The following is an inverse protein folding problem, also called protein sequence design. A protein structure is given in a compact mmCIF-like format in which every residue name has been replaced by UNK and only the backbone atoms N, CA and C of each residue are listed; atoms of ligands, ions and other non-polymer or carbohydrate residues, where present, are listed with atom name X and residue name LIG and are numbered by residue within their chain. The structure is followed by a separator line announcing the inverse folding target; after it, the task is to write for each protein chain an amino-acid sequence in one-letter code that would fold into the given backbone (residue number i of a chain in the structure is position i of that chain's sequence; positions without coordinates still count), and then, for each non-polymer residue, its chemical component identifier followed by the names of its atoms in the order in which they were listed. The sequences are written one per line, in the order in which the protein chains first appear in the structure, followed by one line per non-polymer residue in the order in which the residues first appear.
data_IF_343422570900
#
_entry.id   IF_343422570900
#
_cell.length_a   1.000
_cell.length_b   1.000
_cell.length_c   1.000
_cell.angle_alpha   90.00
_cell.angle_beta   90.00
_cell.angle_gamma   90.00
#
_symmetry.space_group_name_H-M   'P 1'
#
loop_
_entity.id
_entity.type
_entity.pdbx_description
1 polymer ?
#
# COMPACT_ATOMS: atom_id res chain seq x y z
N UNK A 1 -42.30 -64.13 45.13
CA UNK A 1 -41.61 -65.32 44.29
C UNK A 1 -42.86 -65.33 43.48
N UNK A 2 -42.26 -65.95 41.81
CA UNK A 2 -42.82 -66.32 40.60
C UNK A 2 -43.72 -65.09 40.22
N UNK A 3 -43.39 -64.18 39.67
CA UNK A 3 -43.11 -65.03 37.62
C UNK A 3 -44.60 -65.56 36.68
N UNK A 4 -44.44 -64.13 36.08
CA UNK A 4 -44.80 -64.09 34.42
C UNK A 4 -45.64 -65.09 33.76
N UNK A 5 -46.31 -64.01 33.40
CA UNK A 5 -47.26 -64.41 31.98
C UNK A 5 -46.95 -64.30 30.30
N UNK A 6 -46.89 -65.66 30.05
CA UNK A 6 -47.38 -65.63 28.66
C UNK A 6 -47.32 -64.29 27.70
N UNK A 7 -46.75 -64.58 26.18
CA UNK A 7 -47.44 -64.75 25.37
C UNK A 7 -46.50 -64.37 24.29
N UNK A 8 -47.12 -65.13 22.73
CA UNK A 8 -45.92 -65.40 21.95
C UNK A 8 -46.38 -64.19 20.84
N UNK A 9 -45.22 -63.63 20.24
CA UNK A 9 -45.41 -63.01 18.55
C UNK A 9 -46.86 -62.76 17.63
N UNK A 10 -47.09 -61.33 17.62
CA UNK A 10 -47.86 -61.05 16.21
C UNK A 10 -46.31 -59.98 15.55
N UNK A 11 -46.50 -60.36 14.32
CA UNK A 11 -45.91 -59.34 13.25
C UNK A 11 -46.68 -58.29 12.86
N UNK A 12 -46.05 -56.67 12.64
CA UNK A 12 -46.60 -56.11 11.72
C UNK A 12 -45.38 -54.97 11.13
N UNK A 13 -45.55 -53.93 10.16
CA UNK A 13 -44.95 -54.08 9.09
C UNK A 13 -43.78 -52.97 9.25
N UNK A 14 -42.67 -52.69 8.81
CA UNK A 14 -41.90 -51.65 8.41
C UNK A 14 -42.48 -50.87 7.58
N UNK A 15 -42.86 -50.01 8.15
CA UNK A 15 -43.21 -48.29 7.80
C UNK A 15 -43.43 -47.25 8.31
N UNK A 16 -42.58 -46.92 9.22
CA UNK A 16 -42.58 -45.97 9.87
C UNK A 16 -40.79 -45.49 10.72
N UNK A 17 -40.17 -45.30 9.19
CA UNK A 17 -38.63 -44.25 9.66
C UNK A 17 -39.27 -42.79 9.47
N UNK A 18 -39.50 -42.44 10.43
CA UNK A 18 -39.79 -41.19 11.07
C UNK A 18 -38.68 -40.57 12.02
N UNK A 19 -37.79 -39.76 12.15
CA UNK A 19 -37.74 -39.27 13.38
C UNK A 19 -36.16 -39.84 13.74
N UNK A 20 -35.12 -39.54 13.50
CA UNK A 20 -33.99 -39.37 14.36
C UNK A 20 -31.98 -39.12 13.57
N UNK A 21 -32.00 -37.80 12.52
CA UNK A 21 -30.87 -37.98 12.12
C UNK A 21 -30.73 -36.23 12.16
N UNK A 22 -30.72 -35.36 13.17
CA UNK A 22 -30.96 -34.73 13.86
C UNK A 22 -29.53 -34.45 14.81
N UNK A 23 -28.53 -34.16 14.45
CA UNK A 23 -27.57 -34.00 15.54
C UNK A 23 -26.61 -34.80 15.55
N UNK A 24 -25.57 -34.49 14.63
CA UNK A 24 -24.14 -34.95 14.31
C UNK A 24 -23.46 -33.93 13.08
N UNK A 25 -23.53 -32.85 12.47
CA UNK A 25 -23.27 -32.55 11.77
C UNK A 25 -21.34 -32.05 12.68
N UNK A 26 -20.95 -33.27 12.26
CA UNK A 26 -19.05 -32.81 12.23
C UNK A 26 -18.61 -31.47 11.40
N UNK A 27 -18.72 -30.66 12.27
CA UNK A 27 -18.22 -29.08 12.25
C UNK A 27 -16.77 -29.32 11.96
N UNK A 28 -16.28 -29.88 10.37
CA UNK A 28 -14.83 -30.01 9.74
C UNK A 28 -13.71 -29.28 10.54
N UNK A 29 -13.11 -29.38 10.70
CA UNK A 29 -11.82 -28.45 11.25
C UNK A 29 -11.10 -27.32 10.45
N UNK A 30 -12.27 -26.81 10.14
CA UNK A 30 -11.69 -25.51 9.24
C UNK A 30 -10.57 -24.84 10.17
N UNK A 31 -9.59 -25.29 9.98
CA UNK A 31 -7.90 -24.91 10.49
C UNK A 31 -8.15 -23.42 10.52
N UNK A 32 -8.22 -22.97 11.85
CA UNK A 32 -7.68 -21.51 12.05
C UNK A 32 -6.33 -21.82 11.76
N UNK A 33 -6.20 -21.68 10.68
CA UNK A 33 -4.50 -20.69 10.02
C UNK A 33 -4.57 -19.44 11.64
N UNK A 34 -3.31 -20.26 12.35
CA UNK A 34 -2.46 -19.58 13.55
C UNK A 34 -1.60 -18.64 12.90
N UNK A 35 -2.16 -17.44 13.04
CA UNK A 35 -1.42 -16.39 12.39
C UNK A 35 -0.21 -16.54 12.82
N UNK A 36 0.50 -16.91 12.04
CA UNK A 36 2.08 -16.87 12.21
C UNK A 36 2.41 -15.55 13.08
N UNK A 37 2.85 -15.76 14.30
CA UNK A 37 2.89 -14.66 15.18
C UNK A 37 4.77 -13.77 15.19
N UNK A 38 5.31 -14.17 13.63
CA UNK A 38 6.40 -13.76 14.00
C UNK A 38 5.95 -11.68 13.91
N UNK A 39 6.91 -10.83 14.41
CA UNK A 39 6.26 -9.45 14.81
C UNK A 39 7.26 -9.01 12.89
N UNK A 40 5.59 -8.69 12.15
CA UNK A 40 5.68 -7.89 10.94
C UNK A 40 5.94 -6.29 11.01
N UNK A 41 6.96 -6.48 10.55
CA UNK A 41 7.48 -5.01 10.93
C UNK A 41 5.95 -3.82 9.51
N UNK A 42 5.67 -3.26 10.45
CA UNK A 42 4.33 -2.63 9.72
C UNK A 42 4.86 -1.08 9.19
N UNK A 43 5.48 -1.24 8.01
CA UNK A 43 5.87 0.31 7.49
C UNK A 43 4.54 1.43 7.97
N UNK A 44 5.63 2.87 7.14
CA UNK A 44 4.90 4.22 7.20
C UNK A 44 3.86 4.20 6.11
N UNK A 45 2.99 5.29 6.16
CA UNK A 45 2.13 5.31 4.98
C UNK A 45 2.16 6.42 3.93
N UNK A 46 2.58 6.43 2.88
CA UNK A 46 3.11 7.59 1.89
C UNK A 46 1.63 7.76 1.27
N UNK A 47 1.96 9.36 0.92
CA UNK A 47 1.02 9.13 -0.17
C UNK A 47 1.02 10.47 -1.39
N UNK A 48 0.81 10.34 -2.34
CA UNK A 48 1.27 11.00 -3.12
C UNK A 48 -0.12 11.52 -3.72
N UNK A 49 -0.34 12.94 -4.08
CA UNK A 49 -1.38 13.63 -4.74
C UNK A 49 -0.58 14.47 -5.50
N UNK A 50 -1.36 14.30 -7.12
CA UNK A 50 -0.89 15.32 -8.45
C UNK A 50 -1.93 16.25 -8.87
N UNK A 51 -2.26 17.68 -8.41
CA UNK A 51 -3.36 18.41 -8.87
C UNK A 51 -2.92 19.45 -9.09
N UNK A 52 -3.39 19.42 -10.54
CA UNK A 52 -2.80 21.07 -11.43
C UNK A 52 -1.46 20.92 -11.55
N UNK A 53 -0.65 21.88 -11.51
CA UNK A 53 0.77 22.08 -11.32
C UNK A 53 1.68 21.64 -10.47
N UNK A 54 0.79 21.37 -9.24
CA UNK A 54 1.64 20.70 -7.98
C UNK A 54 1.51 19.26 -7.55
N UNK A 55 2.83 18.75 -7.02
CA UNK A 55 2.55 16.87 -6.69
C UNK A 55 2.97 17.32 -5.25
N UNK A 56 2.28 17.10 -4.14
CA UNK A 56 2.21 16.95 -2.83
C UNK A 56 2.58 15.59 -2.45
N UNK A 57 4.18 14.97 -2.33
CA UNK A 57 4.41 13.53 -1.72
C UNK A 57 4.33 13.79 -0.45
N UNK A 58 3.49 13.16 1.00
CA UNK A 58 3.47 12.81 1.95
C UNK A 58 3.75 11.47 2.97
N UNK A 59 4.26 11.64 4.07
CA UNK A 59 4.69 10.61 5.12
C UNK A 59 4.73 10.59 6.53
N UNK A 60 4.04 9.33 6.46
CA UNK A 60 3.76 9.74 7.80
C UNK A 60 4.92 9.07 8.60
N UNK A 61 5.40 9.30 9.84
CA UNK A 61 6.87 8.77 10.90
C UNK A 61 6.57 7.68 11.51
N UNK A 62 5.48 6.70 11.44
CA UNK A 62 5.38 5.84 12.31
C UNK A 62 6.20 4.58 11.60
N UNK A 63 7.20 3.77 12.56
CA UNK A 63 7.34 2.20 12.32
C UNK A 63 6.94 1.51 13.69
N UNK A 64 6.13 0.34 13.52
CA UNK A 64 5.67 -0.25 14.03
C UNK A 64 6.60 -1.88 13.92
N UNK A 65 6.57 -2.59 15.30
CA UNK A 65 7.29 -4.06 15.45
C UNK A 65 5.70 -4.52 16.29
N UNK A 66 4.85 -5.86 15.05
CA UNK A 66 3.20 -6.05 15.90
C UNK A 66 2.69 -4.81 16.22
N UNK A 67 2.73 -5.01 17.31
CA UNK A 67 1.51 -3.82 18.16
C UNK A 67 2.51 -2.73 18.46
N UNK A 68 3.57 -2.88 18.75
CA UNK A 68 4.57 -1.51 19.50
C UNK A 68 5.28 -0.88 18.75
N UNK A 69 4.91 0.42 19.06
CA UNK A 69 5.80 1.47 17.96
C UNK A 69 7.17 1.50 18.71
N UNK A 70 7.87 1.22 17.28
CA UNK A 70 9.29 1.70 17.71
C UNK A 70 9.97 2.63 17.66
N UNK A 71 9.27 3.24 16.13
CA UNK A 71 9.97 4.82 16.17
C UNK A 71 8.64 5.42 15.43
N UNK A 72 8.42 7.07 16.31
CA UNK A 72 7.43 7.84 15.71
C UNK A 72 7.68 8.60 14.52
N UNK A 73 8.77 8.68 14.54
CA UNK A 73 9.41 10.24 13.33
C UNK A 73 10.19 9.64 12.55
N UNK A 74 9.89 8.24 11.54
CA UNK A 74 10.95 8.34 10.10
C UNK A 74 10.55 8.85 9.47
N UNK A 75 11.57 9.14 8.44
CA UNK A 75 11.60 10.57 7.14
C UNK A 75 11.91 8.94 5.68
N UNK A 76 10.76 8.92 5.21
CA UNK A 76 10.66 8.02 4.42
C UNK A 76 10.42 8.65 2.79
N UNK A 77 9.93 10.31 3.15
CA UNK A 77 9.96 11.01 1.66
C UNK A 77 10.87 11.58 1.46
N UNK A 78 11.54 12.23 0.59
CA UNK A 78 12.85 12.56 -0.13
C UNK A 78 12.30 13.06 -1.20
N UNK A 79 13.08 14.54 -1.37
CA UNK A 79 13.84 14.95 -2.98
C UNK A 79 14.49 14.04 -3.13
N UNK A 80 14.72 13.74 -4.82
CA UNK A 80 16.20 13.58 -5.63
C UNK A 80 16.26 14.53 -6.69
N UNK A 81 17.25 15.10 -6.32
CA UNK A 81 17.91 16.79 -7.37
C UNK A 81 16.89 17.71 -6.78
N UNK A 82 16.45 17.99 -8.23
CA UNK A 82 15.60 19.51 -8.04
C UNK A 82 13.87 19.10 -8.43
N UNK A 83 13.86 17.99 -9.20
CA UNK A 83 12.65 17.98 -9.87
C UNK A 83 11.78 16.68 -9.52
N UNK A 84 12.50 15.97 -8.90
CA UNK A 84 11.59 14.76 -8.41
C UNK A 84 11.50 14.57 -6.80
N UNK A 85 10.50 14.04 -6.10
CA UNK A 85 10.49 13.39 -4.97
C UNK A 85 9.82 12.22 -5.14
N UNK A 86 10.35 11.07 -4.01
CA UNK A 86 10.22 10.16 -3.36
C UNK A 86 10.00 9.40 -2.72
N UNK A 87 9.43 8.53 -2.53
CA UNK A 87 8.95 7.83 -1.07
C UNK A 87 8.61 6.16 -0.90
N UNK A 88 8.95 5.84 -0.10
CA UNK A 88 9.52 4.31 0.15
C UNK A 88 8.53 3.81 1.50
N UNK A 89 7.98 2.65 1.45
CA UNK A 89 7.36 1.78 2.08
C UNK A 89 8.09 0.74 1.77
N UNK A 90 8.71 0.68 3.62
CA UNK A 90 9.16 -0.97 4.03
C UNK A 90 10.80 -0.64 4.63
N UNK A 91 11.65 -1.35 4.90
CA UNK A 91 12.88 -1.36 5.91
C UNK A 91 13.94 0.11 5.33
N UNK A 92 14.24 0.50 6.14
CA UNK A 92 14.90 1.78 5.76
C UNK A 92 16.52 1.31 4.93
N UNK A 93 16.87 0.02 5.13
CA UNK A 93 18.14 -0.05 4.67
C UNK A 93 18.22 0.14 3.46
N UNK A 94 16.81 -0.67 2.97
CA UNK A 94 16.20 -1.15 1.60
C UNK A 94 16.09 0.40 0.53
N UNK A 95 15.11 1.11 1.30
CA UNK A 95 14.89 2.58 1.18
C UNK A 95 16.51 2.87 0.56
N UNK A 96 17.62 3.79 1.16
CA UNK A 96 18.54 3.87 1.12
C UNK A 96 19.32 3.16 -0.50
N UNK A 97 19.24 1.72 -0.15
CA UNK A 97 19.57 1.51 -1.62
C UNK A 97 19.06 1.46 -2.91
N UNK A 98 17.54 1.93 -2.70
CA UNK A 98 16.75 1.61 -3.88
C UNK A 98 17.02 3.63 -4.36
N UNK A 99 16.93 3.95 -3.43
CA UNK A 99 17.03 5.51 -4.07
C UNK A 99 18.10 5.94 -4.19
N UNK A 100 19.38 5.38 -4.14
CA UNK A 100 20.86 5.55 -4.74
C UNK A 100 20.65 4.67 -5.68
N UNK A 101 20.32 3.49 -6.11
CA UNK A 101 20.13 3.13 -7.35
C UNK A 101 19.09 3.80 -8.48
N UNK A 102 18.32 4.51 -7.94
CA UNK A 102 17.32 5.39 -8.48
C UNK A 102 18.19 6.55 -9.03
N UNK A 103 18.65 7.15 -8.17
CA UNK A 103 19.42 8.36 -9.11
C UNK A 103 20.51 8.00 -10.12
N UNK A 104 21.15 7.02 -9.56
CA UNK A 104 22.45 6.69 -10.78
C UNK A 104 21.33 6.21 -12.30
N UNK A 105 20.29 5.98 -12.11
CA UNK A 105 19.57 5.69 -13.51
C UNK A 105 18.78 7.15 -13.55
N UNK A 106 18.51 7.91 -13.19
CA UNK A 106 18.20 9.34 -13.53
C UNK A 106 19.72 10.14 -14.30
N UNK A 107 20.81 9.97 -13.28
CA UNK A 107 21.97 10.52 -14.23
C UNK A 107 22.38 9.66 -15.60
N UNK A 108 21.95 8.41 -15.77
CA UNK A 108 22.21 7.76 -16.85
C UNK A 108 21.04 8.41 -17.97
N UNK A 109 19.99 8.57 -17.60
CA UNK A 109 18.46 8.51 -18.88
C UNK A 109 18.10 10.39 -18.04
N UNK A 110 18.77 11.28 -18.14
CA UNK A 110 18.52 12.73 -17.60
C UNK A 110 17.18 13.43 -18.35
N UNK A 111 16.10 13.53 -17.66
CA UNK A 111 15.01 13.98 -18.02
C UNK A 111 13.67 12.90 -18.54
N UNK A 112 13.85 11.37 -18.51
CA UNK A 112 13.38 10.75 -18.79
C UNK A 112 12.72 9.78 -17.63
N UNK A 113 12.40 10.16 -16.83
CA UNK A 113 11.69 9.39 -15.55
C UNK A 113 10.91 8.11 -15.27
N UNK A 114 10.29 8.11 -16.90
CA UNK A 114 9.57 6.88 -17.30
C UNK A 114 10.72 5.45 -17.42
N UNK A 115 11.75 6.20 -18.38
CA UNK A 115 12.72 5.44 -18.81
C UNK A 115 13.93 4.65 -17.45
N UNK A 116 14.13 5.65 -16.67
CA UNK A 116 14.98 5.47 -15.58
C UNK A 116 13.74 4.47 -14.17
N UNK A 117 12.75 4.64 -14.19
CA UNK A 117 11.42 3.60 -13.69
C UNK A 117 11.76 2.57 -14.15
N UNK A 118 11.68 2.30 -15.40
CA UNK A 118 11.33 0.96 -15.85
C UNK A 118 12.96 -0.02 -16.20
N UNK A 119 14.47 1.12 -16.01
CA UNK A 119 15.27 0.14 -15.50
C UNK A 119 15.82 -0.63 -14.26
N UNK A 120 15.10 0.88 -13.58
CA UNK A 120 15.33 0.67 -12.32
C UNK A 120 14.39 -0.96 -11.57
N UNK A 121 13.03 -1.13 -12.78
CA UNK A 121 12.06 -1.94 -11.82
C UNK A 121 12.87 -3.18 -12.54
N UNK A 122 13.85 -3.37 -13.76
CA UNK A 122 14.09 -4.53 -14.66
C UNK A 122 15.39 -5.29 -13.27
N UNK A 123 16.44 -3.96 -13.15
CA UNK A 123 17.31 -4.12 -11.93
C UNK A 123 16.77 -4.64 -11.01
N UNK A 124 15.91 -4.16 -10.68
CA UNK A 124 15.09 -4.79 -9.08
C UNK A 124 15.13 -6.16 -9.02
N UNK A 125 14.10 -6.63 -10.06
CA UNK A 125 13.86 -7.66 -10.72
C UNK A 125 14.71 -9.23 -10.87
N UNK A 126 15.99 -8.68 -11.17
CA UNK A 126 17.22 -9.29 -11.55
C UNK A 126 18.12 -9.96 -10.84
N UNK A 127 17.85 -8.52 -9.50
CA UNK A 127 18.95 -8.36 -8.14
C UNK A 127 18.50 -9.70 -7.37
N UNK A 128 19.30 -10.73 -6.91
CA UNK A 128 19.02 -11.75 -5.99
C UNK A 128 18.45 -11.40 -4.51
N UNK A 129 18.85 -10.36 -4.42
CA UNK A 129 19.08 -9.54 -3.07
C UNK A 129 17.78 -8.81 -2.78
N UNK A 130 17.12 -8.03 -3.93
CA UNK A 130 16.22 -6.91 -3.94
C UNK A 130 15.06 -7.51 -4.41
N UNK A 131 14.84 -8.82 -5.02
CA UNK A 131 13.57 -9.11 -5.24
C UNK A 131 13.21 -9.81 -4.01
N UNK A 132 13.35 -10.03 -2.87
CA UNK A 132 13.04 -10.86 -1.92
C UNK A 132 12.48 -9.73 -0.97
N UNK A 133 12.62 -8.29 -1.18
CA UNK A 133 12.38 -6.91 -0.76
C UNK A 133 10.07 -6.62 -1.25
N UNK A 134 9.79 -6.70 0.06
CA UNK A 134 8.52 -6.46 0.31
C UNK A 134 7.85 -5.12 -0.25
N UNK A 135 9.17 -4.41 -0.35
CA UNK A 135 9.15 -2.85 -0.15
C UNK A 135 8.48 -2.18 -1.59
N UNK A 136 7.80 -0.91 -1.53
CA UNK A 136 7.30 -0.24 -2.91
C UNK A 136 8.04 1.01 -2.45
N UNK A 137 7.96 1.64 -3.53
CA UNK A 137 8.44 2.76 -4.04
C UNK A 137 7.90 3.76 -4.74
N UNK A 138 7.36 4.56 -4.47
CA UNK A 138 6.76 6.20 -5.21
C UNK A 138 7.83 6.70 -5.73
N UNK A 139 7.48 7.38 -7.02
CA UNK A 139 8.70 8.85 -7.31
C UNK A 139 7.62 8.68 -8.28
N UNK A 140 7.88 10.64 -8.24
CA UNK A 140 6.69 11.39 -8.89
C UNK A 140 8.19 12.57 -9.59
N UNK A 141 7.72 12.81 -10.78
CA UNK A 141 8.26 14.14 -11.06
C UNK A 141 6.81 15.17 -11.59
N UNK A 142 6.62 16.24 -11.93
CA UNK A 142 5.60 17.60 -11.83
C UNK A 142 4.59 17.08 -13.60
N UNK A 143 5.09 15.94 -14.32
CA UNK A 143 4.89 15.51 -15.39
C UNK A 143 3.71 14.15 -14.86
N UNK A 144 4.57 13.23 -14.27
CA UNK A 144 4.26 11.92 -14.18
C UNK A 144 4.67 11.65 -12.72
N UNK A 145 3.48 10.43 -12.58
CA UNK A 145 3.79 9.52 -11.09
C UNK A 145 3.50 8.04 -11.23
N UNK A 146 4.76 7.13 -10.72
CA UNK A 146 5.05 5.88 -10.59
C UNK A 146 4.82 5.37 -9.27
N UNK A 147 4.32 4.08 -9.46
CA UNK A 147 4.15 3.10 -8.26
C UNK A 147 5.40 1.56 -8.87
N UNK A 148 6.54 1.74 -8.04
CA UNK A 148 7.46 0.70 -8.41
C UNK A 148 7.25 -0.44 -7.12
N UNK A 149 7.29 -1.89 -7.73
CA UNK A 149 7.38 -2.70 -7.10
C UNK A 149 8.90 -3.58 -6.90
N UNK A 150 8.90 -4.80 -5.91
CA UNK A 150 10.02 -5.48 -6.20
C UNK A 150 10.17 -6.79 -6.94
N UNK A 151 8.52 -7.00 -8.04
CA UNK A 151 8.27 -7.60 -9.01
C UNK A 151 8.91 -7.09 -10.43
N UNK A 152 9.02 -6.17 -10.15
CA UNK A 152 9.56 -5.21 -11.77
C UNK A 152 8.31 -4.86 -12.04
N UNK A 153 7.21 -4.30 -11.59
CA UNK A 153 6.11 -3.59 -12.22
C UNK A 153 6.42 -2.08 -11.84
N UNK A 154 6.21 -1.24 -13.23
CA UNK A 154 6.04 0.25 -12.97
C UNK A 154 4.33 0.55 -13.53
N UNK A 155 4.15 1.11 -12.43
CA UNK A 155 2.40 1.86 -12.22
C UNK A 155 2.34 3.11 -12.38
N UNK A 156 1.35 3.46 -13.42
CA UNK A 156 1.15 4.96 -13.27
C UNK A 156 -0.88 4.86 -12.87
N UNK A 157 -0.76 5.65 -12.36
CA UNK A 157 -2.14 6.06 -11.46
C UNK A 157 -2.61 6.86 -12.50
N UNK A 158 -4.16 6.51 -12.76
CA UNK A 158 -4.91 7.32 -13.69
C UNK A 158 -5.24 8.89 -13.12
N UNK A 159 -5.30 8.97 -11.82
CA UNK A 159 -6.05 9.92 -11.65
C UNK A 159 -5.06 10.73 -10.31
N UNK A 160 -3.38 10.15 -10.44
CA UNK A 160 -2.91 10.72 -10.09
C UNK A 160 -2.56 10.90 -8.39
N UNK A 161 -2.73 10.02 -8.13
CA UNK A 161 -3.03 9.91 -6.57
C UNK A 161 -2.34 8.36 -6.52
N UNK A 162 -1.70 8.06 -5.18
CA UNK A 162 -0.84 6.62 -4.76
C UNK A 162 -0.42 6.80 -3.51
N UNK A 163 -1.29 5.70 -3.29
CA UNK A 163 -1.25 5.18 -1.43
C UNK A 163 -0.32 4.20 -1.79
N UNK A 164 0.42 4.00 -0.75
CA UNK A 164 1.33 2.81 -0.44
C UNK A 164 1.59 2.38 1.17
N UNK A 165 1.86 1.46 1.55
CA UNK A 165 2.18 1.39 3.00
C UNK A 165 0.82 0.91 4.16
N UNK A 166 1.28 0.52 5.06
CA UNK A 166 0.18 0.11 6.16
C UNK A 166 -1.29 0.70 6.03
N UNK A 167 -1.14 2.02 5.90
CA UNK A 167 -2.88 3.23 5.86
C UNK A 167 -2.51 3.81 4.26
N UNK A 168 -1.92 3.40 3.24
CA UNK A 168 -2.08 3.60 2.18
C UNK A 168 -3.57 3.32 1.27
N UNK A 169 -4.35 2.64 1.44
CA UNK A 169 -5.32 2.22 1.21
C UNK A 169 -6.43 3.38 1.46
N UNK A 170 -6.53 3.62 2.63
CA UNK A 170 -7.57 4.87 3.55
C UNK A 170 -6.72 6.21 3.21
N UNK A 171 -5.65 6.84 3.20
CA UNK A 171 -5.10 7.63 2.60
C UNK A 171 -5.88 7.69 1.54
N UNK A 172 -5.69 6.87 0.13
CA UNK A 172 -5.73 7.03 -1.29
C UNK A 172 -7.24 7.47 -1.36
N UNK A 173 -8.08 6.10 -0.35
CA UNK A 173 -9.60 6.60 -0.56
C UNK A 173 -10.19 8.06 -0.20
N UNK A 174 -9.05 8.81 0.66
CA UNK A 174 -9.58 10.03 1.28
C UNK A 174 -9.31 10.91 0.29
N UNK A 175 -7.88 10.73 -0.08
CA UNK A 175 -7.30 11.52 -1.35
C UNK A 175 -8.06 12.09 -2.15
N UNK A 176 -8.79 10.82 -2.77
CA UNK A 176 -9.71 10.31 -4.01
C UNK A 176 -11.24 11.40 -4.12
N UNK A 177 -11.35 11.48 -2.57
CA UNK A 177 -13.19 11.84 -2.20
C UNK A 177 -12.69 13.41 -2.22
N UNK A 178 -11.68 13.92 -2.05
CA UNK A 178 -10.83 15.39 -1.66
C UNK A 178 -10.85 15.94 -2.82
N UNK A 179 -10.52 15.02 -4.19
CA UNK A 179 -9.69 15.98 -5.00
C UNK A 179 -10.62 16.70 -5.71
N UNK A 180 -11.91 16.90 -5.75
CA UNK A 180 -12.85 17.96 -6.43
C UNK A 180 -12.91 18.95 -5.82
N UNK A 181 -12.50 18.91 -4.73
CA UNK A 181 -12.92 19.88 -3.89
C UNK A 181 -12.02 21.13 -4.26
N UNK A 182 -12.14 22.02 -3.72
CA UNK A 182 -11.20 23.61 -4.00
C UNK A 182 -10.25 23.42 -2.54
N UNK A 183 -9.18 22.90 -2.98
CA UNK A 183 -8.43 22.35 -2.24
C UNK A 183 -7.37 22.54 -2.94
N UNK A 184 -5.72 22.77 -2.36
CA UNK A 184 -4.42 22.39 -2.77
C UNK A 184 -4.04 20.65 -2.59
N UNK A 185 -3.14 20.66 -3.48
CA UNK A 185 -2.66 19.17 -3.15
C UNK A 185 -2.01 18.77 -1.77
N UNK A 186 -1.24 19.94 -0.95
CA UNK A 186 -0.94 19.75 0.40
C UNK A 186 -1.81 19.51 1.44
N UNK A 187 -2.77 20.42 1.37
CA UNK A 187 -4.20 20.46 1.83
C UNK A 187 -5.24 19.17 1.93
N UNK A 188 -5.23 18.11 0.65
CA UNK A 188 -6.07 17.27 0.39
C UNK A 188 -5.09 16.19 0.91
N UNK A 189 -3.50 16.07 0.63
CA UNK A 189 -2.46 15.23 1.15
C UNK A 189 -2.70 15.23 2.95
N UNK A 190 -2.55 16.28 3.49
CA UNK A 190 -2.51 16.88 5.20
C UNK A 190 -3.78 16.16 5.64
N UNK A 191 -5.09 16.43 4.88
CA UNK A 191 -6.44 16.29 5.45
C UNK A 191 -6.52 14.04 5.34
N UNK A 192 -5.98 13.73 3.64
CA UNK A 192 -6.17 12.19 3.91
C UNK A 192 -5.31 11.62 4.52
N UNK A 193 -4.27 11.97 5.13
CA UNK A 193 -3.39 11.68 6.10
C UNK A 193 -3.98 11.54 7.30
N UNK A 194 -4.31 12.63 7.43
CA UNK A 194 -5.22 12.60 9.47
C UNK A 194 -6.47 11.44 9.41
N UNK A 195 -6.96 11.48 8.13
CA UNK A 195 -8.16 10.49 7.99
C UNK A 195 -7.77 9.14 8.12
N UNK A 196 -6.51 8.94 7.26
CA UNK A 196 -5.50 7.44 7.64
C UNK A 196 -4.81 7.55 8.93
N UNK A 197 -4.64 8.60 9.49
CA UNK A 197 -3.88 8.28 11.42
C UNK A 197 -5.53 7.90 12.16
N UNK A 198 -6.63 8.31 11.78
CA UNK A 198 -7.57 8.11 12.82
C UNK A 198 -8.38 6.59 12.59
N UNK A 199 -8.03 6.35 11.43
CA UNK A 199 -8.49 4.71 11.26
C UNK A 199 -7.60 3.73 11.24
N UNK A 200 -6.30 4.26 11.06
CA UNK A 200 -5.14 2.91 11.08
C UNK A 200 -4.32 2.52 12.28
N UNK A 201 -4.84 1.77 12.99
CA UNK A 201 -3.20 1.79 14.25
C UNK A 201 -1.66 1.83 13.50
N UNK A 202 -1.51 1.34 12.57
CA UNK A 202 -0.02 2.11 12.26
C UNK A 202 0.47 3.04 11.53
N UNK A 203 -0.42 4.30 11.38
CA UNK A 203 -0.42 5.40 11.15
C UNK A 203 -0.53 6.58 12.07
N UNK A 204 0.27 7.47 12.10
CA UNK A 204 0.46 8.65 13.02
C UNK A 204 0.16 9.90 12.33
N UNK A 205 -0.23 10.86 13.08
CA UNK A 205 -0.57 12.57 12.43
C UNK A 205 0.70 12.65 12.35
N UNK A 206 1.84 12.64 12.82
CA UNK A 206 3.40 13.06 12.28
C UNK A 206 3.56 12.95 11.10
N UNK A 207 3.49 14.07 9.80
CA UNK A 207 3.44 13.78 8.74
C UNK A 207 4.60 15.18 8.01
N UNK A 208 5.36 14.16 7.11
CA UNK A 208 6.64 14.74 6.38
C UNK A 208 6.16 15.32 5.06
N UNK A 209 6.43 16.40 4.57
CA UNK A 209 5.57 16.85 3.01
C UNK A 209 6.65 17.24 2.53
N UNK A 210 7.07 16.63 1.51
CA UNK A 210 7.94 17.18 0.27
C UNK A 210 6.88 17.52 -0.67
N UNK A 211 6.97 19.24 -1.70
CA UNK A 211 6.09 19.14 -2.65
C UNK A 211 7.15 19.79 -4.00
N UNK A 212 6.62 19.69 -5.23
CA UNK A 212 6.44 19.93 -6.61
C UNK A 212 6.21 20.96 -6.90
N UNK A 213 6.31 21.91 -7.45
CA UNK A 213 5.81 23.29 -7.88
C UNK A 213 6.11 23.57 -8.99
N UNK A 214 5.44 23.68 -10.46
CA UNK A 214 6.44 24.67 -11.43
C UNK A 214 6.83 25.71 -11.45
N UNK A 215 8.09 26.23 -10.95
CA UNK A 215 8.02 27.19 -11.79
C UNK A 215 7.97 28.48 -12.64
N UNK A 216 7.76 29.68 -13.17
CA UNK A 216 7.49 30.56 -13.88
C UNK A 216 7.98 29.83 -15.43
N UNK A 217 9.50 29.94 -14.91
CA UNK A 217 10.50 29.49 -16.01
C UNK A 217 9.82 28.78 -17.03
N UNK A 218 9.47 27.37 -16.55
CA UNK A 218 8.99 26.19 -17.06
C UNK A 218 7.80 26.16 -18.01
N UNK A 219 7.11 27.51 -17.75
CA UNK A 219 5.81 27.61 -18.85
C UNK A 219 6.01 27.77 -19.65
N UNK A 220 7.47 28.67 -20.36
CA UNK A 220 8.22 29.50 -21.72
C UNK A 220 8.70 28.13 -22.28
N UNK A 221 8.90 26.84 -22.30
CA UNK A 221 9.24 25.74 -22.93
C UNK A 221 8.64 25.10 -23.35
N UNK A 222 7.27 25.08 -22.51
CA UNK A 222 6.34 24.04 -23.37
C UNK A 222 5.93 24.67 -24.08
N UNK A 223 5.38 25.75 -24.48
CA UNK A 223 4.67 26.93 -25.33
C UNK A 223 5.47 26.82 -26.24
N UNK A 224 6.54 26.53 -26.54
CA UNK A 224 7.51 26.43 -27.56
C UNK A 224 7.48 25.22 -28.42
N UNK A 225 7.32 24.24 -27.39
CA UNK A 225 7.44 22.30 -28.18
C UNK A 225 5.84 22.36 -28.28
N UNK A 226 4.89 22.90 -28.12
CA UNK A 226 3.63 22.40 -28.78
C UNK A 226 3.32 23.07 -29.99
N UNK A 227 4.17 24.07 -30.72
CA UNK A 227 3.46 24.88 -32.04
C UNK A 227 4.56 24.63 -32.94
N UNK A 228 5.50 23.03 -32.67
CA UNK A 228 6.14 22.32 -34.21
C UNK A 228 5.72 21.29 -34.84
#
# INVERSE_FOLDING_TARGET
MFARSVSRAAALPARLARLQAAGRTTVGAAQVACVSDAPTMHGTTILCVRKGDQVCLVGDGQVSLGATVVKPNAKKVRRIGEHIVAGFAGSTADAFTLMERLEAKLDEYPGQLTRSCVELAKAWRTDKYLRRLEATLIVSDLKQSYTLTGNGDVLEPHDGIIGIGSGGTYALAAARALIDQDLDAEAIARKAMQIAADICIYTNGNVVVEMLEKSKDDTEKDSKESTT
#
